data_IF_486993280194
#
_entry.id   IF_486993280194
#
_cell.length_a   1.000
_cell.length_b   1.000
_cell.length_c   1.000
_cell.angle_alpha   90.00
_cell.angle_beta   90.00
_cell.angle_gamma   90.00
#
_symmetry.space_group_name_H-M   'P 1'
#
loop_
_entity.id
_entity.type
_entity.pdbx_description
1 polymer ?
#
# COMPACT_ATOMS: atom_id res chain seq x y z
N UNK A 1 -10.59 -6.75 18.38
CA UNK A 1 -10.58 -5.36 17.23
C UNK A 1 -9.70 -5.67 16.20
N UNK A 2 -10.46 -5.86 15.10
CA UNK A 2 -9.45 -6.04 13.65
C UNK A 2 -8.68 -5.33 13.40
N UNK A 3 -7.38 -5.34 13.33
CA UNK A 3 -6.42 -4.60 12.91
C UNK A 3 -7.13 -3.95 11.40
N UNK A 4 -7.63 -3.28 11.57
CA UNK A 4 -8.42 -2.42 10.06
C UNK A 4 -6.57 -1.19 10.11
N UNK A 5 -6.30 -2.30 9.07
CA UNK A 5 -5.03 -1.77 8.17
C UNK A 5 -5.26 -0.44 7.51
N UNK A 6 -4.64 0.15 7.79
CA UNK A 6 -4.20 1.43 7.11
C UNK A 6 -3.62 0.88 5.70
N UNK A 7 -3.77 -0.01 4.98
CA UNK A 7 -3.26 -0.51 4.34
C UNK A 7 -4.39 -0.38 3.08
N UNK A 8 -3.65 -0.17 1.31
CA UNK A 8 -4.30 -0.03 0.00
C UNK A 8 -5.48 -1.07 0.07
N UNK A 9 -6.70 -0.93 0.29
CA UNK A 9 -7.91 -1.63 -0.30
C UNK A 9 -8.35 -1.58 -1.30
N UNK A 10 -7.54 -2.96 -1.97
CA UNK A 10 -7.83 -2.89 -3.32
C UNK A 10 -9.52 -2.95 -3.10
N UNK A 11 -10.17 -3.82 -2.40
CA UNK A 11 -11.84 -4.22 -2.74
C UNK A 11 -12.71 -3.05 -2.89
N UNK A 12 -12.21 -1.84 -2.01
CA UNK A 12 -13.06 -1.25 -1.64
C UNK A 12 -12.45 -0.23 -3.27
N UNK A 13 -11.33 -0.01 -3.50
CA UNK A 13 -11.17 0.82 -4.70
C UNK A 13 -11.62 0.27 -6.14
N UNK A 14 -11.63 -1.37 -6.06
CA UNK A 14 -12.84 -1.72 -7.30
C UNK A 14 -13.84 -1.69 -7.49
N UNK A 15 -14.65 -1.17 -6.05
CA UNK A 15 -16.20 -1.05 -6.07
C UNK A 15 -15.95 0.74 -6.66
N UNK A 16 -15.31 1.34 -6.16
CA UNK A 16 -15.25 3.12 -6.51
C UNK A 16 -15.10 2.95 -7.67
N UNK A 17 -14.29 2.17 -8.64
CA UNK A 17 -13.59 2.36 -9.95
C UNK A 17 -15.00 1.86 -10.79
N UNK A 18 -16.01 0.49 -10.34
CA UNK A 18 -17.24 0.11 -10.94
C UNK A 18 -18.45 1.08 -10.97
N UNK A 19 -18.30 2.22 -9.87
CA UNK A 19 -19.12 2.99 -9.28
C UNK A 19 -19.29 4.48 -10.31
N UNK A 20 -17.94 5.12 -10.60
CA UNK A 20 -17.08 5.59 -11.75
C UNK A 20 -17.81 5.20 -13.15
N UNK A 21 -19.05 5.52 -13.60
CA UNK A 21 -19.09 5.63 -14.77
C UNK A 21 -19.36 6.65 -15.77
N UNK A 22 -18.99 7.77 -15.42
CA UNK A 22 -17.75 8.70 -15.84
C UNK A 22 -16.61 8.22 -16.58
N UNK A 23 -16.31 8.18 -17.48
CA UNK A 23 -14.62 8.12 -18.07
C UNK A 23 -13.78 9.14 -17.33
N UNK A 24 -13.59 10.59 -17.47
CA UNK A 24 -12.94 11.29 -17.21
C UNK A 24 -12.77 11.49 -15.50
N UNK A 25 -14.05 10.79 -14.64
CA UNK A 25 -13.61 10.35 -13.27
C UNK A 25 -13.37 9.36 -12.95
N UNK A 26 -13.32 8.22 -13.67
CA UNK A 26 -12.54 6.91 -13.62
C UNK A 26 -11.36 6.65 -13.95
N UNK A 27 -10.85 7.86 -14.72
CA UNK A 27 -9.65 8.41 -14.69
C UNK A 27 -8.58 8.81 -13.74
N UNK A 28 -9.46 10.36 -13.30
CA UNK A 28 -8.81 11.36 -11.89
C UNK A 28 -8.90 10.02 -11.04
N UNK A 29 -10.09 8.89 -11.18
CA UNK A 29 -9.29 8.33 -9.84
C UNK A 29 -8.78 7.20 -9.88
N UNK A 30 -8.22 6.78 -10.59
CA UNK A 30 -6.88 5.51 -10.80
C UNK A 30 -5.83 6.32 -11.08
N UNK A 31 -5.71 8.12 -11.63
CA UNK A 31 -4.31 8.61 -11.10
C UNK A 31 -3.68 8.72 -9.62
N UNK A 32 -5.34 9.11 -8.72
CA UNK A 32 -4.77 9.65 -7.70
C UNK A 32 -4.47 8.23 -6.47
N UNK A 33 -5.26 6.72 -7.40
CA UNK A 33 -4.61 5.54 -6.56
C UNK A 33 -3.11 5.54 -6.88
N UNK A 34 -2.81 5.69 -8.49
CA UNK A 34 -1.16 5.27 -8.38
C UNK A 34 -0.56 6.35 -7.53
N UNK A 35 -0.78 7.65 -7.72
CA UNK A 35 -0.02 8.78 -7.01
C UNK A 35 -0.02 8.68 -5.34
N UNK A 36 -0.81 7.63 -4.47
CA UNK A 36 -0.94 7.18 -3.24
C UNK A 36 0.36 6.21 -3.18
N UNK A 37 0.23 4.55 -3.80
CA UNK A 37 0.69 3.90 -3.65
C UNK A 37 2.25 4.65 -4.29
N UNK A 38 2.66 5.21 -4.90
CA UNK A 38 4.32 5.41 -5.04
C UNK A 38 4.27 6.13 -4.03
N UNK A 39 3.75 7.16 -3.17
CA UNK A 39 4.23 7.73 -2.12
C UNK A 39 4.11 6.64 -0.86
N UNK A 40 3.31 5.53 -0.92
CA UNK A 40 3.50 4.48 0.06
C UNK A 40 4.79 3.84 0.27
N UNK A 41 4.98 3.45 -1.57
CA UNK A 41 6.36 2.64 -2.06
C UNK A 41 7.59 3.79 -1.71
N UNK A 42 7.68 4.98 -1.72
CA UNK A 42 8.47 5.60 -1.17
C UNK A 42 8.82 5.85 0.52
N UNK A 43 7.36 5.96 0.95
CA UNK A 43 8.13 6.07 2.13
C UNK A 43 8.61 4.75 2.99
N UNK A 44 7.78 3.36 2.27
CA UNK A 44 8.56 2.55 2.62
C UNK A 44 9.86 2.02 2.33
N UNK A 45 10.52 2.51 1.36
CA UNK A 45 11.91 2.43 0.94
C UNK A 45 12.83 3.66 1.87
N UNK A 46 11.99 4.98 2.14
CA UNK A 46 12.75 5.91 2.75
C UNK A 46 12.91 5.27 4.58
N UNK A 47 11.94 4.59 5.12
CA UNK A 47 12.25 3.90 6.11
C UNK A 47 12.99 2.53 6.71
N UNK A 48 13.19 1.85 5.30
CA UNK A 48 14.34 0.88 4.76
C UNK A 48 15.70 1.17 4.90
N UNK A 49 15.91 2.54 4.23
CA UNK A 49 17.22 3.24 4.25
C UNK A 49 17.15 3.86 5.55
N UNK A 50 16.42 4.28 6.30
CA UNK A 50 16.28 4.72 7.83
C UNK A 50 16.87 3.36 8.74
N UNK A 51 16.11 2.49 8.63
CA UNK A 51 16.43 1.09 9.43
C UNK A 51 17.76 0.30 9.32
N UNK A 52 18.48 0.19 7.86
CA UNK A 52 19.58 -0.06 7.65
C UNK A 52 20.71 1.19 8.05
N UNK A 53 20.38 2.33 8.06
CA UNK A 53 21.51 3.09 8.36
C UNK A 53 21.68 3.20 9.76
N UNK A 54 20.76 2.65 10.72
CA UNK A 54 20.77 2.00 12.06
C UNK A 54 21.35 0.82 12.83
N UNK A 55 22.16 0.39 10.77
CA UNK A 55 22.00 -1.22 11.45
C UNK A 55 20.98 -1.99 11.72
N UNK A 56 20.02 -1.88 11.94
CA UNK A 56 18.32 -2.84 12.14
C UNK A 56 18.16 -3.09 11.21
N UNK A 57 18.38 -4.39 10.29
CA UNK A 57 17.66 -4.96 9.54
C UNK A 57 16.29 -5.27 10.00
N UNK A 58 15.19 -5.34 9.14
CA UNK A 58 13.75 -5.77 9.01
C UNK A 58 13.86 -6.81 8.62
N UNK A 59 13.89 -7.62 10.29
CA UNK A 59 14.00 -9.11 10.50
C UNK A 59 12.53 -9.80 9.48
N UNK A 60 13.36 -10.93 8.49
CA UNK A 60 12.27 -11.30 7.41
C UNK A 60 11.65 -12.93 7.73
N UNK A 61 11.63 -13.04 9.33
CA UNK A 61 11.24 -14.06 10.61
C UNK A 61 9.70 -14.26 11.15
N UNK A 62 9.29 -14.07 9.92
CA UNK A 62 7.70 -13.75 10.36
C UNK A 62 6.84 -14.92 9.73
N UNK A 63 7.22 -16.31 9.02
CA UNK A 63 6.69 -16.55 8.09
C UNK A 63 7.20 -18.19 8.04
N UNK A 64 7.68 -18.72 8.95
CA UNK A 64 7.98 -20.39 8.65
C UNK A 64 7.34 -21.12 10.22
N UNK A 65 5.88 -21.46 10.21
CA UNK A 65 6.21 -22.77 11.37
C UNK A 65 6.23 -23.94 11.01
N UNK A 66 7.55 -24.33 11.20
CA UNK A 66 7.94 -25.56 11.06
C UNK A 66 6.85 -27.15 11.30
N UNK A 67 6.74 -27.67 10.32
CA UNK A 67 6.42 -28.65 9.82
C UNK A 67 6.05 -29.74 9.23
#
# INVERSE_FOLDING_TARGET
MSHSDAGYNFDRYRRLLAEADDEPKRLAFINLLVEEKAKDRLAEQSLRARLSGLGLKPSPEAGEPDR
#
